data_IF_406203019624
#
_entry.id   IF_406203019624
#
_cell.length_a   1.000
_cell.length_b   1.000
_cell.length_c   1.000
_cell.angle_alpha   90.00
_cell.angle_beta   90.00
_cell.angle_gamma   90.00
#
_symmetry.space_group_name_H-M   'P 1'
#
loop_
_entity.id
_entity.type
_entity.pdbx_description
1 polymer ?
#
# COMPACT_ATOMS: atom_id res chain seq x y z
N UNK A 1 -22.24 4.97 -23.38
CA UNK A 1 -22.66 3.72 -22.85
C UNK A 1 -22.19 3.56 -21.45
N UNK A 2 -22.70 3.12 -20.56
CA UNK A 2 -21.99 2.05 -19.52
C UNK A 2 -21.08 1.54 -19.59
N UNK A 3 -19.98 0.86 -18.55
CA UNK A 3 -19.19 0.20 -18.48
C UNK A 3 -19.99 -1.40 -17.95
N UNK A 4 -19.10 -2.69 -18.12
CA UNK A 4 -19.65 -3.39 -17.77
C UNK A 4 -20.04 -3.50 -15.78
N UNK A 5 -21.16 -3.68 -15.21
CA UNK A 5 -20.93 -3.21 -13.73
C UNK A 5 -20.62 -4.75 -12.94
N UNK A 6 -20.44 -5.55 -13.86
CA UNK A 6 -20.04 -6.98 -13.43
C UNK A 6 -18.07 -6.99 -13.60
N UNK A 7 -17.96 -6.11 -14.23
CA UNK A 7 -16.32 -6.05 -14.52
C UNK A 7 -15.84 -7.56 -15.28
N UNK A 8 -16.85 -8.27 -16.12
CA UNK A 8 -16.68 -9.55 -16.41
C UNK A 8 -15.46 -10.31 -16.87
N UNK A 9 -15.16 -9.20 -17.98
CA UNK A 9 -13.56 -9.81 -18.89
C UNK A 9 -12.48 -9.36 -17.87
N UNK A 10 -12.66 -8.31 -16.93
CA UNK A 10 -11.37 -8.36 -16.53
C UNK A 10 -11.03 -9.01 -15.12
N UNK A 11 -12.34 -9.51 -14.47
CA UNK A 11 -12.14 -10.77 -13.51
C UNK A 11 -11.84 -11.66 -13.91
N UNK A 12 -12.34 -12.18 -15.22
CA UNK A 12 -12.03 -13.28 -16.05
C UNK A 12 -10.10 -12.95 -16.45
N UNK A 13 -9.60 -11.98 -16.74
CA UNK A 13 -8.21 -12.00 -17.20
C UNK A 13 -7.10 -12.05 -15.37
N UNK A 14 -7.76 -11.31 -14.37
CA UNK A 14 -7.50 -12.07 -12.78
C UNK A 14 -7.66 -13.18 -12.62
N UNK A 15 -8.34 -13.58 -13.00
CA UNK A 15 -7.98 -15.25 -12.55
C UNK A 15 -7.54 -15.84 -13.25
N UNK A 16 -7.18 -15.70 -14.62
CA UNK A 16 -6.01 -16.40 -14.92
C UNK A 16 -4.82 -15.84 -14.95
N UNK A 17 -4.78 -14.62 -14.41
CA UNK A 17 -3.37 -14.32 -14.19
C UNK A 17 -3.14 -14.84 -12.64
N UNK A 18 -3.89 -15.19 -11.64
CA UNK A 18 -3.71 -15.09 -10.33
C UNK A 18 -4.06 -17.09 -10.57
N UNK A 19 -4.48 -17.71 -11.13
CA UNK A 19 -4.45 -19.33 -11.10
C UNK A 19 -5.65 -19.50 -9.97
N UNK A 20 -7.12 -18.52 -10.06
CA UNK A 20 -7.93 -18.60 -9.12
C UNK A 20 -9.40 -18.67 -10.06
N UNK A 21 -10.15 -18.70 -9.42
CA UNK A 21 -11.54 -18.41 -9.90
C UNK A 21 -12.73 -17.17 -10.14
N UNK A 22 -13.33 -16.69 -10.68
CA UNK A 22 -13.55 -15.01 -10.65
C UNK A 22 -14.27 -14.88 -9.98
N UNK A 23 -15.17 -15.64 -9.36
CA UNK A 23 -15.66 -15.54 -8.19
C UNK A 23 -14.91 -15.45 -6.91
N UNK A 24 -13.09 -15.59 -6.53
CA UNK A 24 -12.89 -14.84 -5.93
C UNK A 24 -11.97 -13.70 -6.09
N UNK A 25 -12.42 -12.91 -6.82
CA UNK A 25 -12.19 -11.43 -7.97
C UNK A 25 -13.35 -10.84 -7.61
N UNK A 26 -13.24 -9.60 -7.01
CA UNK A 26 -13.92 -8.28 -6.79
C UNK A 26 -13.04 -6.89 -7.81
N UNK A 27 -13.52 -6.21 -8.62
CA UNK A 27 -13.17 -5.18 -8.98
C UNK A 27 -13.63 -3.45 -8.62
N UNK A 28 -13.44 -2.64 -8.09
CA UNK A 28 -13.42 -1.18 -7.23
C UNK A 28 -12.48 -0.63 -7.73
N UNK A 29 -12.86 1.09 -7.44
CA UNK A 29 -12.33 2.21 -8.22
C UNK A 29 -11.37 2.49 -7.25
N UNK A 30 -9.92 1.40 -7.50
CA UNK A 30 -8.57 1.42 -6.25
C UNK A 30 -9.32 0.39 -4.80
N UNK A 31 -7.76 0.55 -4.70
CA UNK A 31 -7.79 -0.34 -2.99
C UNK A 31 -8.56 0.57 -1.91
N UNK A 32 -8.47 1.82 -2.30
CA UNK A 32 -9.48 2.77 -1.50
C UNK A 32 -10.70 2.74 -1.31
N UNK A 33 -11.40 2.79 -2.64
CA UNK A 33 -12.95 2.08 -2.59
C UNK A 33 -13.33 0.75 -2.49
N UNK A 34 -12.66 -0.28 -2.38
CA UNK A 34 -12.85 -1.72 -2.01
C UNK A 34 -12.50 -1.48 -0.33
N UNK A 35 -11.46 -0.96 0.28
CA UNK A 35 -11.42 -0.38 1.61
C UNK A 35 -12.94 0.17 2.36
N UNK A 36 -13.37 0.69 1.37
CA UNK A 36 -14.38 1.30 2.13
C UNK A 36 -15.57 0.32 2.31
N UNK A 37 -16.06 -0.27 1.51
CA UNK A 37 -16.62 -1.55 0.91
C UNK A 37 -16.51 -1.86 1.77
N UNK A 38 -15.11 -2.95 2.24
CA UNK A 38 -15.33 -3.50 3.10
C UNK A 38 -15.38 -3.85 4.55
N UNK A 39 -14.96 -2.48 4.76
CA UNK A 39 -15.03 -1.87 6.08
C UNK A 39 -16.90 -1.66 6.06
N UNK A 40 -17.52 -0.81 5.45
CA UNK A 40 -19.17 -1.16 5.63
C UNK A 40 -19.60 -2.42 5.72
N UNK A 41 -19.46 -3.29 5.02
CA UNK A 41 -19.89 -4.87 4.81
C UNK A 41 -19.62 -5.24 6.66
N UNK A 42 -18.58 -5.27 6.77
CA UNK A 42 -18.41 -6.00 8.50
C UNK A 42 -17.82 -5.14 9.74
N UNK A 43 -18.21 -3.75 10.18
CA UNK A 43 -18.15 -2.85 10.64
C UNK A 43 -19.21 -2.05 11.42
N UNK A 44 -19.16 -2.49 12.66
CA UNK A 44 -20.39 -1.24 13.07
C UNK A 44 -19.77 -0.39 14.66
N UNK A 45 -20.55 0.01 14.95
CA UNK A 45 -20.58 0.88 15.83
C UNK A 45 -19.59 0.22 17.15
N UNK A 46 -18.67 0.71 17.51
CA UNK A 46 -17.44 0.33 18.31
C UNK A 46 -16.81 -1.33 18.18
N UNK A 47 -17.29 -1.46 16.90
CA UNK A 47 -16.26 -2.79 16.38
C UNK A 47 -14.49 -2.46 16.61
N UNK A 48 -14.18 -3.26 16.87
CA UNK A 48 -12.40 -3.42 17.32
C UNK A 48 -11.91 -3.98 16.15
N UNK A 49 -10.81 -2.88 15.52
CA UNK A 49 -9.63 -2.87 14.44
C UNK A 49 -8.39 -2.84 14.65
N UNK A 50 -7.60 -3.69 14.11
CA UNK A 50 -6.19 -3.13 14.51
C UNK A 50 -5.63 -3.23 13.17
N UNK A 51 -4.76 -2.35 13.50
CA UNK A 51 -3.70 -1.53 12.25
C UNK A 51 -2.23 -1.02 13.28
N UNK A 52 -1.56 -0.76 12.31
CA UNK A 52 -0.28 -0.09 12.94
C UNK A 52 -0.24 1.31 12.83
N UNK A 53 0.15 1.61 13.71
CA UNK A 53 0.94 3.38 14.05
C UNK A 53 1.51 4.08 12.97
N UNK A 54 1.00 4.84 12.31
CA UNK A 54 1.61 5.38 10.95
C UNK A 54 1.64 4.55 9.78
N UNK A 55 0.96 3.40 10.19
CA UNK A 55 0.55 2.80 8.48
C UNK A 55 -0.60 3.83 7.57
N UNK A 56 -0.89 3.64 6.06
CA UNK A 56 -1.23 4.47 5.13
C UNK A 56 -2.42 4.56 5.82
N UNK A 57 -3.15 5.49 6.13
CA UNK A 57 -4.34 6.64 6.87
C UNK A 57 -5.41 6.07 6.15
N UNK A 58 -6.29 5.79 4.71
CA UNK A 58 -7.05 5.33 4.25
C UNK A 58 -7.88 4.72 4.94
N UNK A 59 -7.46 3.56 4.95
CA UNK A 59 -8.18 2.37 6.19
C UNK A 59 -8.57 3.18 7.39
N UNK A 60 -8.07 3.89 8.40
CA UNK A 60 -8.34 4.58 9.41
C UNK A 60 -9.43 5.47 9.45
N UNK A 61 -9.47 6.51 7.93
CA UNK A 61 -10.58 7.11 7.51
C UNK A 61 -11.74 6.06 7.89
N UNK A 62 -12.17 5.25 7.04
CA UNK A 62 -13.29 4.52 6.59
C UNK A 62 -13.12 3.88 7.90
N UNK A 63 -12.55 3.32 8.58
CA UNK A 63 -13.16 2.85 9.98
C UNK A 63 -13.94 3.74 10.98
N UNK A 64 -13.44 5.02 11.13
CA UNK A 64 -13.64 6.11 12.25
C UNK A 64 -14.99 6.60 11.41
N UNK A 65 -15.40 6.96 9.93
CA UNK A 65 -16.32 7.29 9.40
C UNK A 65 -17.37 5.90 9.80
N UNK A 66 -16.89 4.75 10.02
CA UNK A 66 -18.22 3.53 10.27
C UNK A 66 -18.62 2.93 11.87
N UNK A 67 -17.87 4.15 12.41
CA UNK A 67 -17.82 4.05 14.00
C UNK A 67 -17.05 2.89 14.77
N UNK A 68 -16.20 2.62 13.58
CA UNK A 68 -15.02 1.51 14.14
C UNK A 68 -13.77 2.15 15.19
N UNK A 69 -13.78 0.94 15.69
CA UNK A 69 -12.47 1.35 17.35
C UNK A 69 -11.31 1.19 16.66
N UNK A 70 -10.65 2.13 16.26
CA UNK A 70 -9.13 1.61 15.74
C UNK A 70 -7.97 1.24 16.98
N UNK A 71 -7.50 0.46 17.38
CA UNK A 71 -6.61 -0.01 18.15
C UNK A 71 -5.02 0.05 17.16
N UNK A 72 -4.10 0.66 17.58
CA UNK A 72 -2.97 0.64 16.79
C UNK A 72 -1.75 0.03 17.37
N UNK A 73 -1.09 -0.89 16.81
CA UNK A 73 0.41 -1.06 17.18
C UNK A 73 1.38 -0.89 16.37
N UNK A 74 2.63 -0.18 17.88
CA UNK A 74 3.70 0.21 17.12
C UNK A 74 4.40 -0.65 15.87
N UNK A 75 5.30 0.49 15.20
CA UNK A 75 6.04 -0.41 14.11
C UNK A 75 7.39 -0.97 15.18
N UNK A 76 7.82 -1.92 14.46
CA UNK A 76 8.98 -2.32 14.94
C UNK A 76 10.27 -1.84 14.24
N UNK A 77 11.16 -0.38 14.37
CA UNK A 77 11.78 -0.30 14.06
C UNK A 77 11.38 0.60 12.90
N UNK A 78 11.42 -0.08 11.03
CA UNK A 78 10.75 0.19 9.88
C UNK A 78 9.82 -0.47 9.20
N UNK A 79 9.48 -2.11 10.36
CA UNK A 79 8.36 -2.33 9.81
C UNK A 79 7.54 -2.68 10.29
N UNK A 80 6.51 -2.51 9.62
CA UNK A 80 4.89 -2.98 10.85
C UNK A 80 5.35 -4.30 11.45
N UNK A 81 4.96 -4.59 12.69
CA UNK A 81 5.09 -6.10 13.16
C UNK A 81 3.19 -6.91 13.72
N UNK A 82 4.02 -7.78 12.66
CA UNK A 82 2.82 -9.35 12.68
C UNK A 82 2.61 -9.51 13.73
N UNK A 83 4.17 -9.89 15.02
CA UNK A 83 3.56 -10.44 15.99
C UNK A 83 2.60 -9.11 17.06
N UNK A 84 2.89 -7.94 17.20
CA UNK A 84 2.09 -6.84 18.05
C UNK A 84 0.91 -6.89 17.36
N UNK A 85 0.69 -6.79 15.84
CA UNK A 85 -0.74 -6.89 15.51
C UNK A 85 -1.42 -7.96 15.52
N UNK A 86 -1.04 -8.99 16.03
CA UNK A 86 -1.29 -10.42 16.65
C UNK A 86 -2.02 -10.52 18.28
N UNK A 87 -1.08 -9.78 18.74
CA UNK A 87 -1.17 -9.84 19.97
C UNK A 87 -2.23 -8.69 20.51
N UNK A 88 -2.20 -7.85 19.52
CA UNK A 88 -3.36 -6.50 19.98
C UNK A 88 -5.04 -6.96 19.69
N UNK A 89 -4.81 -7.99 18.23
CA UNK A 89 -5.95 -8.37 18.19
C UNK A 89 -6.69 -9.09 18.96
N UNK A 90 -5.98 -10.30 19.74
CA UNK A 90 -6.53 -11.00 20.37
C UNK A 90 -6.76 -10.21 22.10
N UNK A 91 -6.60 -9.50 22.66
CA UNK A 91 -6.55 -8.62 23.22
C UNK A 91 -7.64 -7.83 23.61
N UNK A 92 -7.76 -7.19 21.88
CA UNK A 92 -9.26 -6.04 21.77
C UNK A 92 -10.20 -7.52 21.12
N UNK A 93 -10.33 -8.28 21.09
CA UNK A 93 -10.98 -9.11 19.68
C UNK A 93 -11.38 -8.53 18.40
N UNK A 94 -10.21 -8.13 17.94
CA UNK A 94 -10.71 -7.42 16.99
C UNK A 94 -11.31 -8.44 15.61
N UNK A 95 -12.33 -7.45 14.54
CA UNK A 95 -12.70 -8.14 13.50
C UNK A 95 -11.92 -8.30 12.32
N UNK A 96 -10.88 -7.12 12.42
CA UNK A 96 -10.03 -6.95 11.52
C UNK A 96 -9.03 -6.20 11.76
N UNK A 97 -7.70 -6.92 11.28
CA UNK A 97 -6.34 -6.61 10.89
C UNK A 97 -6.02 -6.08 9.58
N UNK A 98 -5.79 -4.29 9.81
CA UNK A 98 -5.06 -4.21 8.69
C UNK A 98 -3.07 -4.07 8.11
N UNK A 99 -2.52 -4.61 7.40
CA UNK A 99 -1.77 -5.16 7.19
C UNK A 99 -0.87 -4.59 5.35
N UNK A 100 0.03 -3.76 5.39
CA UNK A 100 0.44 -3.03 4.00
C UNK A 100 1.66 -4.01 3.67
N UNK A 101 2.00 -4.73 2.86
CA UNK A 101 3.13 -5.54 2.54
C UNK A 101 3.03 -5.52 1.02
N UNK A 102 4.04 -4.88 0.39
CA UNK A 102 5.54 -3.44 1.00
C UNK A 102 4.45 -2.66 1.72
N UNK A 103 4.95 -1.74 2.83
CA UNK A 103 4.74 -0.52 3.36
C UNK A 103 4.68 0.35 3.45
N UNK A 104 3.33 0.97 2.75
CA UNK A 104 3.57 2.66 3.17
C UNK A 104 3.16 3.39 3.99
N UNK A 105 4.42 4.04 5.30
CA UNK A 105 4.85 4.94 4.51
C UNK A 105 6.93 4.68 3.86
N UNK A 106 6.80 3.43 4.63
CA UNK A 106 8.26 2.96 5.11
C UNK A 106 9.09 2.26 3.56
N UNK A 107 8.32 2.03 3.04
CA UNK A 107 8.74 0.95 1.94
C UNK A 107 9.31 0.10 2.16
N UNK A 108 9.49 -0.54 3.62
CA UNK A 108 9.65 -1.76 4.47
C UNK A 108 8.43 -3.09 3.58
N UNK A 109 9.14 -4.58 3.62
CA UNK A 109 8.43 -5.63 3.50
C UNK A 109 8.46 -6.53 4.39
N UNK A 110 8.04 -7.70 4.44
CA UNK A 110 8.18 -8.82 4.97
C UNK A 110 8.05 -10.00 4.04
N UNK A 111 9.16 -11.08 4.27
CA UNK A 111 9.35 -11.91 3.49
C UNK A 111 7.62 -13.19 3.39
N UNK A 112 7.67 -13.70 2.44
CA UNK A 112 6.44 -14.23 2.22
C UNK A 112 6.07 -15.22 3.73
N UNK A 113 7.12 -16.32 3.78
CA UNK A 113 6.79 -16.80 5.41
C UNK A 113 6.30 -16.21 6.45
N UNK A 114 6.59 -14.63 6.43
CA UNK A 114 6.50 -13.99 8.24
C UNK A 114 4.92 -13.91 7.40
N UNK A 115 4.37 -13.60 6.75
CA UNK A 115 2.79 -13.36 6.52
C UNK A 115 2.09 -14.34 6.52
N UNK A 116 2.55 -15.47 5.75
CA UNK A 116 2.09 -16.51 6.15
C UNK A 116 1.91 -17.42 7.64
N UNK A 117 3.00 -17.47 8.72
CA UNK A 117 3.02 -17.43 9.53
C UNK A 117 2.08 -16.58 10.49
N UNK A 118 1.58 -15.11 10.10
CA UNK A 118 0.86 -15.06 10.48
C UNK A 118 -0.65 -14.84 10.20
N UNK A 119 -0.99 -15.42 8.78
CA UNK A 119 -2.15 -15.74 8.64
C UNK A 119 -2.67 -17.14 9.14
N UNK A 120 -1.52 -18.24 9.57
CA UNK A 120 -1.96 -18.92 10.46
C UNK A 120 -2.03 -18.89 11.78
N UNK A 121 -1.95 -17.72 12.38
CA UNK A 121 -1.61 -17.54 13.73
C UNK A 121 -2.98 -16.23 14.35
N UNK A 122 -3.86 -15.69 12.81
CA UNK A 122 -4.55 -15.26 13.00
C UNK A 122 -6.02 -15.63 14.35
N UNK A 123 -6.54 -15.33 14.99
CA UNK A 123 -8.16 -15.34 15.56
C UNK A 123 -9.08 -15.58 14.72
N UNK A 124 -9.83 -16.70 15.11
CA UNK A 124 -10.89 -17.49 14.81
C UNK A 124 -11.54 -16.99 13.34
N UNK A 125 -12.12 -15.17 14.38
CA UNK A 125 -13.27 -14.58 14.06
C UNK A 125 -12.66 -13.02 13.25
N UNK A 126 -11.25 -12.95 13.19
CA UNK A 126 -10.79 -11.94 12.97
C UNK A 126 -10.10 -11.96 11.04
N UNK A 127 -10.50 -10.86 10.45
CA UNK A 127 -10.20 -10.97 8.99
C UNK A 127 -8.66 -10.07 9.00
N UNK A 128 -7.81 -10.65 8.35
CA UNK A 128 -6.56 -10.01 7.89
C UNK A 128 -6.56 -9.55 6.46
N UNK A 129 -6.54 -8.12 6.29
CA UNK A 129 -7.13 -7.53 4.89
C UNK A 129 -5.33 -6.83 4.72
N UNK A 130 -4.58 -7.93 3.74
CA UNK A 130 -3.51 -7.75 3.30
C UNK A 130 -3.43 -6.62 2.24
N UNK A 131 -2.83 -5.66 2.14
CA UNK A 131 -3.03 -4.53 1.10
C UNK A 131 -1.58 -4.74 0.70
N UNK A 132 -1.81 -4.97 -0.29
CA UNK A 132 -0.21 -5.82 -2.03
C UNK A 132 -0.35 -4.34 -3.13
N UNK A 133 -0.55 -3.21 -2.56
CA UNK A 133 -0.13 -2.21 -3.34
C UNK A 133 0.78 -2.04 -3.91
N UNK A 134 1.61 -2.19 -3.91
CA UNK A 134 2.74 -2.52 -4.09
C UNK A 134 3.80 -4.00 -4.67
N UNK A 135 3.31 -4.38 -4.40
CA UNK A 135 3.75 -6.06 -4.26
C UNK A 135 4.26 -6.54 -5.87
N UNK A 136 3.46 -6.12 -6.75
CA UNK A 136 4.02 -5.93 -8.30
C UNK A 136 5.35 -5.24 -8.56
N UNK A 137 6.22 -4.51 -7.34
CA UNK A 137 7.15 -4.11 -7.12
C UNK A 137 8.18 -4.79 -6.39
N UNK A 138 7.92 -5.31 -5.44
CA UNK A 138 9.12 -6.09 -4.12
C UNK A 138 9.84 -7.26 -5.07
N UNK A 139 10.28 -7.60 -4.57
CA UNK A 139 11.43 -8.60 -4.94
C UNK A 139 10.59 -9.86 -4.87
N UNK A 140 11.46 -10.38 -5.39
CA UNK A 140 11.29 -12.38 -5.20
C UNK A 140 11.32 -12.83 -3.77
N UNK A 141 9.90 -13.76 -3.77
CA UNK A 141 10.23 -14.35 -2.08
C UNK A 141 9.05 -13.26 -1.04
N UNK A 142 8.53 -11.84 -1.66
CA UNK A 142 7.84 -11.31 -0.61
C UNK A 142 6.28 -11.42 -1.10
N UNK A 143 5.65 -12.07 -2.55
CA UNK A 143 4.60 -12.44 -2.11
C UNK A 143 3.99 -13.73 -1.27
N UNK A 144 3.11 -14.15 -0.45
CA UNK A 144 3.01 -14.90 0.58
C UNK A 144 2.09 -16.10 -0.70
N UNK A 145 2.17 -17.22 -0.17
CA UNK A 145 1.10 -18.24 -1.34
C UNK A 145 0.13 -18.46 0.11
N UNK A 146 -0.98 -17.84 -0.31
CA UNK A 146 -2.29 -17.98 0.46
C UNK A 146 -3.54 -18.17 -0.30
N UNK A 147 -4.11 -19.46 -0.15
CA UNK A 147 -5.42 -20.22 -0.52
C UNK A 147 -6.17 -19.01 -0.95
N UNK A 148 -7.02 -18.20 -2.11
CA UNK A 148 -8.00 -17.49 -2.34
C UNK A 148 -9.40 -17.86 -1.48
N UNK A 149 -9.40 -19.34 -1.28
CA UNK A 149 -10.42 -19.41 -0.64
C UNK A 149 -10.51 -19.53 1.30
N UNK A 150 -9.33 -18.98 1.70
CA UNK A 150 -8.90 -19.00 2.82
C UNK A 150 -10.16 -17.66 3.38
N UNK A 151 -11.01 -17.95 3.76
CA UNK A 151 -12.32 -17.51 4.97
C UNK A 151 -11.42 -16.12 5.83
N UNK A 152 -10.23 -16.24 5.90
CA UNK A 152 -9.77 -15.09 7.41
C UNK A 152 -8.97 -14.06 6.55
N UNK A 153 -8.86 -14.20 4.95
CA UNK A 153 -7.96 -13.32 4.01
C UNK A 153 -8.72 -12.59 3.09
N UNK A 154 -8.48 -11.38 2.47
CA UNK A 154 -8.68 -10.78 1.71
C UNK A 154 -7.38 -10.01 1.43
N UNK A 155 -7.19 -9.74 -0.10
CA UNK A 155 -5.73 -9.35 -0.64
C UNK A 155 -5.92 -8.34 -1.75
N UNK A 156 -5.21 -6.68 -1.26
CA UNK A 156 -5.95 -6.38 -1.97
C UNK A 156 -4.94 -5.48 -3.16
N UNK A 157 -5.41 -5.67 -4.07
CA UNK A 157 -4.11 -5.15 -5.35
C UNK A 157 -5.13 -4.12 -6.27
N UNK A 158 -3.61 -3.52 -6.98
CA UNK A 158 -4.09 -2.21 -7.85
C UNK A 158 -3.26 -2.26 -8.97
N UNK A 159 -4.02 -1.21 -10.32
CA UNK A 159 -3.12 -0.94 -10.80
C UNK A 159 -2.32 0.56 -10.63
N UNK A 160 -2.72 1.08 -9.79
CA UNK A 160 -2.80 2.59 -9.58
C UNK A 160 -0.63 2.60 -9.52
N UNK A 161 -0.19 1.48 -9.23
CA UNK A 161 1.33 1.45 -9.31
C UNK A 161 2.47 1.18 -10.13
N UNK A 162 2.44 -0.49 -9.88
CA UNK A 162 3.45 -1.05 -11.23
C UNK A 162 2.82 -0.81 -12.72
N UNK A 163 2.08 -0.57 -12.41
CA UNK A 163 0.68 -0.65 -13.92
C UNK A 163 0.69 0.92 -14.66
N UNK A 164 0.69 1.43 -13.73
CA UNK A 164 1.33 3.26 -14.05
C UNK A 164 -0.28 3.79 -14.04
N UNK A 165 -1.11 3.25 -13.57
CA UNK A 165 -2.44 3.49 -13.87
C UNK A 165 -3.30 4.67 -12.60
N UNK A 166 -2.95 5.31 -11.95
CA UNK A 166 -3.37 5.67 -10.72
C UNK A 166 -4.50 6.75 -11.11
N UNK A 167 -4.25 7.62 -12.25
CA UNK A 167 -5.88 8.34 -12.73
C UNK A 167 -7.15 7.57 -13.09
N UNK A 168 -6.72 6.56 -13.54
CA UNK A 168 -7.71 5.38 -13.68
C UNK A 168 -8.98 4.89 -12.60
N UNK A 169 -8.44 5.01 -11.53
CA UNK A 169 -8.65 4.62 -10.30
C UNK A 169 -9.50 2.88 -10.07
N UNK A 170 -8.33 2.13 -10.73
CA UNK A 170 -8.78 0.65 -10.73
C UNK A 170 -7.89 -0.51 -9.55
N UNK A 171 -8.57 -1.12 -9.05
CA UNK A 171 -8.02 -1.95 -8.38
C UNK A 171 -8.86 -3.35 -7.89
N UNK A 172 -8.31 -4.33 -7.03
CA UNK A 172 -9.12 -5.57 -7.13
C UNK A 172 -8.58 -6.26 -6.18
N UNK A 173 -9.92 -7.13 -4.89
CA UNK A 173 -9.42 -7.75 -4.28
C UNK A 173 -9.86 -9.11 -4.54
N UNK A 174 -8.90 -10.35 -4.21
CA UNK A 174 -9.16 -11.71 -4.34
C UNK A 174 -9.36 -12.22 -2.55
N UNK A 175 -10.22 -12.87 -2.28
CA UNK A 175 -10.34 -13.76 -1.61
C UNK A 175 -11.52 -14.72 -1.50
N UNK A 176 -12.14 -15.11 -0.06
CA UNK A 176 -13.11 -16.10 -0.36
C UNK A 176 -14.36 -15.88 -1.22
N UNK A 177 -15.06 -17.14 -1.93
CA UNK A 177 -15.97 -16.56 -2.66
C UNK A 177 -17.53 -15.79 -2.33
N UNK A 178 -17.56 -16.56 -1.07
CA UNK A 178 -19.12 -15.69 -0.14
C UNK A 178 -18.60 -14.47 0.46
N UNK A 179 -17.57 -14.07 0.51
CA UNK A 179 -16.97 -12.54 0.96
C UNK A 179 -17.13 -11.72 -0.40
N UNK A 180 -16.53 -11.97 -1.32
CA UNK A 180 -16.69 -11.35 -2.50
C UNK A 180 -17.80 -11.07 -3.16
N UNK A 181 -18.92 -12.37 -3.08
CA UNK A 181 -20.35 -12.27 -3.33
C UNK A 181 -20.63 -10.85 -2.36
N UNK A 182 -20.51 -10.66 -1.32
CA UNK A 182 -21.17 -9.67 -0.42
C UNK A 182 -21.21 -8.09 -0.41
N UNK A 183 -19.82 -7.95 -1.48
CA UNK A 183 -19.46 -6.89 -1.82
C UNK A 183 -20.30 -6.16 -2.91
N UNK A 184 -21.39 -6.87 -3.47
CA UNK A 184 -22.12 -6.72 -4.45
C UNK A 184 -23.45 -5.94 -3.44
N UNK A 185 -23.52 -6.15 -2.39
CA UNK A 185 -24.22 -5.47 -1.75
C UNK A 185 -24.13 -4.37 -1.09
N UNK A 186 -22.76 -3.63 -1.44
CA UNK A 186 -22.47 -2.24 -0.60
C UNK A 186 -21.83 -1.62 -2.02
N UNK A 187 -21.33 -2.05 -3.38
CA UNK A 187 -20.43 -1.65 -3.93
C UNK A 187 -21.32 -0.44 -5.03
N UNK A 188 -20.26 0.22 -5.23
CA UNK A 188 -21.22 1.05 -6.77
C UNK A 188 -20.82 0.22 -7.93
N UNK A 189 -21.97 -0.24 -8.59
CA UNK A 189 -21.59 -1.14 -9.70
C UNK A 189 -21.48 -0.63 -10.83
N UNK A 190 -21.45 0.94 -11.17
CA UNK A 190 -21.02 1.45 -12.44
C UNK A 190 -19.74 1.84 -11.90
N UNK A 191 -19.14 2.50 -10.60
CA UNK A 191 -17.78 2.73 -10.45
C UNK A 191 -16.64 2.99 -11.08
N UNK A 192 -16.39 1.37 -11.49
CA UNK A 192 -15.55 1.37 -12.92
C UNK A 192 -15.67 1.35 -14.42
N UNK A 193 -15.35 3.10 -14.75
CA UNK A 193 -15.96 3.03 -15.90
C UNK A 193 -15.04 2.52 -17.27
N UNK A 194 -15.59 2.59 -18.19
CA UNK A 194 -15.37 1.70 -19.38
C UNK A 194 -13.58 1.57 -19.77
N UNK A 195 -13.42 3.39 -19.56
CA UNK A 195 -11.67 3.45 -20.06
C UNK A 195 -10.50 2.73 -18.78
N UNK A 196 -11.09 2.62 -17.47
CA UNK A 196 -10.33 2.13 -16.47
C UNK A 196 -10.76 0.74 -16.66
N UNK A 197 -11.55 -0.31 -17.26
CA UNK A 197 -11.66 -1.70 -17.82
C UNK A 197 -10.91 -2.18 -18.53
N UNK A 198 -11.12 -0.75 -19.49
CA UNK A 198 -9.93 -1.31 -20.61
C UNK A 198 -8.19 -1.52 -20.78
N UNK A 199 -7.95 -0.50 -19.67
CA UNK A 199 -6.97 0.05 -19.33
C UNK A 199 -6.14 -1.09 -18.50
N UNK A 200 -6.57 -1.72 -17.58
CA UNK A 200 -6.64 -2.50 -16.61
C UNK A 200 -6.53 -3.91 -17.99
N UNK A 201 -7.16 -4.65 -18.40
CA UNK A 201 -7.18 -5.70 -19.46
C UNK A 201 -5.48 -5.34 -20.22
N UNK A 202 -5.79 -3.90 -20.74
CA UNK A 202 -4.24 -3.82 -21.84
C UNK A 202 -3.23 -4.07 -20.63
N UNK A 203 -3.58 -3.55 -19.72
CA UNK A 203 -2.20 -3.69 -18.17
C UNK A 203 -1.71 -4.65 -18.12
N UNK A 204 -2.59 -5.80 -18.11
CA UNK A 204 -2.35 -7.24 -17.24
C UNK A 204 -2.39 -7.75 -18.06
N UNK A 205 -2.48 -7.34 -19.48
CA UNK A 205 -1.73 -8.43 -21.10
C UNK A 205 -0.23 -8.01 -21.51
N UNK A 206 -0.09 -6.85 -20.75
CA UNK A 206 1.49 -6.54 -21.06
C UNK A 206 2.46 -6.69 -19.70
N UNK A 207 2.42 -7.93 -19.52
CA UNK A 207 4.29 -8.45 -18.43
C UNK A 207 5.68 -7.82 -18.77
N UNK A 208 6.21 -7.69 -20.01
CA UNK A 208 6.86 -7.01 -20.81
C UNK A 208 7.17 -5.30 -20.07
N UNK A 209 6.06 -5.06 -20.29
CA UNK A 209 5.71 -3.00 -19.90
C UNK A 209 6.21 -3.23 -17.96
N UNK A 210 5.81 -4.05 -17.31
CA UNK A 210 5.72 -4.01 -16.05
C UNK A 210 6.89 -4.67 -15.43
N UNK A 211 8.01 -5.56 -16.23
CA UNK A 211 9.15 -6.23 -15.94
C UNK A 211 9.87 -4.45 -16.16
N UNK A 212 10.04 -4.04 -17.02
CA UNK A 212 10.87 -2.78 -17.81
C UNK A 212 10.48 -1.60 -16.47
N UNK A 213 9.15 -1.43 -15.91
CA UNK A 213 9.27 -0.73 -15.04
C UNK A 213 10.10 -1.28 -13.47
N UNK A 214 9.77 -1.99 -13.13
CA UNK A 214 10.19 -2.59 -12.14
C UNK A 214 11.46 -2.50 -12.18
N UNK A 215 12.53 -2.70 -14.15
CA UNK A 215 13.82 -2.39 -13.22
C UNK A 215 14.05 -0.64 -13.04
N UNK A 216 13.45 0.07 -14.16
CA UNK A 216 13.44 1.33 -14.05
C UNK A 216 13.45 2.14 -12.49
N UNK A 217 12.63 1.11 -11.64
CA UNK A 217 12.09 1.70 -10.06
C UNK A 217 13.32 1.22 -9.26
N UNK A 218 14.17 0.26 -9.65
CA UNK A 218 15.68 -0.71 -8.99
C UNK A 218 16.22 0.30 -9.41
N UNK A 219 16.94 0.78 -10.91
CA UNK A 219 17.64 1.63 -10.93
C UNK A 219 17.46 3.13 -10.13
N UNK A 220 16.34 3.73 -10.51
CA UNK A 220 15.87 5.13 -9.65
C UNK A 220 16.26 5.20 -8.50
N UNK A 221 15.96 4.10 -8.02
CA UNK A 221 15.97 3.48 -6.28
C UNK A 221 17.62 4.10 -5.89
N UNK A 222 18.64 3.17 -6.43
CA UNK A 222 19.91 2.94 -6.30
C UNK A 222 19.90 4.67 -6.47
N UNK A 223 20.15 5.41 -7.47
CA UNK A 223 20.34 6.67 -7.77
C UNK A 223 19.60 7.90 -6.34
N UNK A 224 18.69 8.00 -6.49
CA UNK A 224 18.50 8.05 -5.25
C UNK A 224 18.58 8.35 -3.87
N UNK A 225 18.83 7.15 -3.50
CA UNK A 225 20.06 6.38 -2.24
C UNK A 225 21.29 6.69 -2.39
N UNK A 226 21.75 6.90 -3.75
CA UNK A 226 23.16 7.57 -3.50
C UNK A 226 23.22 9.37 -3.16
N UNK A 227 22.55 9.95 -4.13
CA UNK A 227 21.83 11.56 -3.93
C UNK A 227 22.03 11.71 -2.05
N UNK A 228 21.19 10.53 -1.09
CA UNK A 228 20.76 10.67 -0.15
C UNK A 228 21.99 10.67 0.97
N UNK A 229 22.81 9.58 0.22
CA UNK A 229 24.15 9.10 0.89
C UNK A 229 25.03 10.03 1.14
N UNK A 230 25.23 10.70 -0.26
CA UNK A 230 26.31 12.04 -0.64
C UNK A 230 25.68 13.47 0.30
N UNK A 231 24.94 13.31 0.69
CA UNK A 231 24.48 14.78 1.87
C UNK A 231 24.29 14.29 3.32
N UNK A 232 25.11 12.85 3.20
CA UNK A 232 24.86 12.05 5.27
C UNK A 232 23.52 12.19 5.61
N UNK A 233 22.58 11.82 4.66
CA UNK A 233 21.07 11.24 4.72
C UNK A 233 21.44 9.35 5.13
N UNK A 234 20.59 8.68 5.71
CA UNK A 234 20.44 7.56 5.56
C UNK A 234 18.98 6.88 4.75
N UNK A 235 19.08 6.50 3.38
CA UNK A 235 18.24 6.10 2.41
C UNK A 235 17.72 4.20 3.45
N UNK A 236 16.24 4.07 3.77
CA UNK A 236 15.99 2.75 4.34
C UNK A 236 15.58 2.02 3.07
N UNK A 237 16.36 0.36 3.27
CA UNK A 237 15.33 -0.22 2.50
C UNK A 237 14.66 0.33 1.61
N UNK A 238 13.74 -0.41 0.65
CA UNK A 238 12.89 -0.14 -0.20
C UNK A 238 12.21 -0.86 -1.05
N UNK A 239 11.08 -1.71 -1.52
CA UNK A 239 10.35 -2.51 -1.87
C UNK A 239 9.48 -1.81 -3.00
N UNK A 240 9.26 -0.30 -3.28
CA UNK A 240 8.25 0.33 -3.61
C UNK A 240 8.85 1.07 -4.95
N UNK A 241 7.95 2.11 -5.40
CA UNK A 241 8.30 3.10 -5.73
C UNK A 241 8.54 4.24 -5.29
N UNK A 242 8.80 4.60 -4.18
CA UNK A 242 9.63 5.77 -3.45
C UNK A 242 10.81 5.13 -2.86
N UNK A 243 11.25 5.88 -1.74
CA UNK A 243 12.47 5.70 -1.07
C UNK A 243 11.96 6.49 0.13
N UNK A 244 12.40 6.18 1.45
CA UNK A 244 11.93 6.51 2.58
C UNK A 244 13.79 7.23 3.23
N UNK A 245 13.84 8.13 3.22
CA UNK A 245 14.82 8.57 3.96
C UNK A 245 15.02 9.23 5.24
N UNK A 246 16.28 8.82 6.09
CA UNK A 246 16.00 9.10 7.75
C UNK A 246 16.72 10.16 7.48
N UNK A 247 16.38 11.59 8.10
CA UNK A 247 17.29 13.09 8.35
C UNK A 247 18.53 13.30 9.24
N UNK A 248 18.29 11.87 9.98
CA UNK A 248 19.20 11.63 10.99
C UNK A 248 19.37 12.64 12.34
N UNK A 249 18.39 13.12 12.63
CA UNK A 249 17.71 13.97 13.78
C UNK A 249 16.29 13.52 14.20
N UNK A 250 15.63 15.13 14.83
CA UNK A 250 14.05 14.51 14.73
C UNK A 250 13.25 14.80 13.58
N UNK A 251 11.84 15.07 14.15
CA UNK A 251 10.69 15.19 13.27
C UNK A 251 10.56 16.57 12.75
N UNK A 252 11.14 17.34 14.01
CA UNK A 252 11.64 19.02 13.47
C UNK A 252 12.05 19.35 12.39
N UNK A 253 13.23 18.56 12.75
CA UNK A 253 14.70 18.77 11.47
C UNK A 253 13.92 18.11 10.26
N UNK A 254 13.27 16.86 10.20
CA UNK A 254 12.56 16.84 8.91
C UNK A 254 11.34 17.62 8.15
N UNK A 255 10.98 17.99 9.03
CA UNK A 255 9.54 18.58 8.49
C UNK A 255 10.52 20.13 7.95
N UNK A 256 11.50 20.91 8.42
CA UNK A 256 12.25 21.83 7.75
C UNK A 256 12.51 21.56 6.76
N UNK A 257 13.31 19.87 6.50
CA UNK A 257 13.86 19.51 5.06
C UNK A 257 13.13 19.83 4.49
N UNK A 258 11.69 19.40 4.77
CA UNK A 258 10.76 19.55 3.92
C UNK A 258 10.17 20.27 3.08
N UNK A 259 10.01 21.64 4.39
CA UNK A 259 9.83 22.75 3.86
C UNK A 259 10.71 23.29 2.78
N UNK A 260 11.96 22.97 3.25
CA UNK A 260 12.84 23.47 2.29
C UNK A 260 12.88 23.06 0.99
N UNK A 261 12.49 21.95 0.68
CA UNK A 261 12.50 21.44 -0.36
C UNK A 261 11.18 21.87 -1.21
N UNK A 262 10.12 21.93 -0.42
CA UNK A 262 8.94 22.50 -1.42
C UNK A 262 9.10 23.69 -1.37
N UNK A 263 9.90 25.26 -0.81
CA UNK A 263 10.30 25.85 -1.36
C UNK A 263 11.21 26.09 -2.71
N UNK A 264 11.73 24.87 -3.11
CA UNK A 264 12.48 24.71 -4.31
C UNK A 264 12.20 23.79 -5.55
N UNK A 265 10.47 24.13 -4.97
CA UNK A 265 9.49 22.75 -6.21
C UNK A 265 9.75 21.61 -6.21
N UNK A 266 10.48 21.22 -5.24
CA UNK A 266 10.62 19.32 -4.99
C UNK A 266 9.71 19.29 -3.61
N UNK A 267 8.78 18.51 -4.32
CA UNK A 267 7.66 18.20 -3.13
C UNK A 267 7.83 16.33 -2.77
N UNK A 268 8.39 16.58 -1.10
CA UNK A 268 8.05 14.89 -1.05
C UNK A 268 7.40 15.05 0.46
N UNK A 269 7.08 13.67 0.71
CA UNK A 269 6.02 13.51 1.97
C UNK A 269 7.01 12.99 3.37
N UNK A 270 6.39 12.97 4.46
CA UNK A 270 6.73 12.40 5.74
C UNK A 270 5.64 11.29 6.33
N UNK A 271 5.90 10.38 6.87
CA UNK A 271 5.51 10.02 7.72
C UNK A 271 5.17 10.80 9.32
N UNK A 272 3.41 10.50 9.42
CA UNK A 272 2.99 11.74 10.33
C UNK A 272 3.22 11.30 11.88
N UNK A 273 4.08 9.79 12.04
CA UNK A 273 3.96 9.75 13.90
C UNK A 273 5.52 9.55 14.29
N UNK A 274 5.80 9.76 15.86
CA UNK A 274 6.97 9.22 16.20
C UNK A 274 7.38 7.73 16.27
N UNK A 275 8.26 7.33 16.22
CA UNK A 275 9.79 7.79 15.57
C UNK A 275 10.30 7.76 14.19
N UNK A 276 8.95 7.54 13.54
CA UNK A 276 9.24 7.61 11.77
C UNK A 276 9.32 8.61 11.59
N UNK A 277 8.44 9.79 11.86
CA UNK A 277 8.66 11.27 11.55
C UNK A 277 9.50 12.01 11.10
N UNK A 278 11.37 11.36 11.70
CA UNK A 278 12.16 11.58 11.35
C UNK A 278 12.96 11.52 9.60
N UNK A 279 12.20 10.90 8.88
CA UNK A 279 12.41 10.96 7.45
C UNK A 279 11.74 11.47 6.57
N UNK A 280 11.93 11.89 5.60
CA UNK A 280 11.16 12.08 4.63
C UNK A 280 10.96 10.99 3.59
N UNK A 281 9.99 10.92 2.63
CA UNK A 281 9.39 9.67 1.54
C UNK A 281 9.42 10.63 0.47
N UNK A 282 10.46 10.10 -0.40
CA UNK A 282 10.66 10.48 -2.14
C UNK A 282 10.54 9.72 -3.02
N UNK A 283 8.94 10.09 -3.79
CA UNK A 283 8.81 9.57 -5.17
C UNK A 283 9.73 9.15 -5.55
N UNK A 284 9.93 8.02 -6.41
CA UNK A 284 11.34 7.95 -7.73
C UNK A 284 10.68 8.42 -8.83
N UNK A 285 11.11 9.28 -9.08
CA UNK A 285 10.97 9.67 -10.81
C UNK A 285 11.90 9.50 -11.96
N UNK A 286 11.44 10.06 -13.16
CA UNK A 286 12.70 9.69 -14.00
C UNK A 286 13.88 10.86 -14.11
N UNK A 287 14.57 10.57 -14.61
CA UNK A 287 15.90 11.70 -14.54
C UNK A 287 15.83 12.83 -14.46
N UNK A 288 15.15 13.38 -15.18
CA UNK A 288 14.33 15.25 -14.44
C UNK A 288 14.34 15.45 -12.98
N UNK A 289 13.39 14.20 -12.21
CA UNK A 289 13.22 14.18 -11.33
C UNK A 289 14.43 13.77 -10.53
N UNK A 290 15.17 13.28 -10.16
CA UNK A 290 16.47 12.95 -9.70
C UNK A 290 17.49 14.33 -10.19
N UNK A 291 17.50 14.60 -11.33
CA UNK A 291 18.70 15.89 -11.32
C UNK A 291 17.75 16.87 -10.61
N UNK A 292 16.73 17.03 -10.79
CA UNK A 292 16.22 18.46 -9.49
C UNK A 292 16.04 17.77 -7.78
N UNK A 293 16.43 17.02 -7.45
CA UNK A 293 16.06 16.40 -6.28
C UNK A 293 17.27 16.56 -5.86
N UNK A 294 18.49 15.91 -6.34
CA UNK A 294 20.31 16.29 -6.54
C UNK A 294 20.64 17.57 -6.22
N UNK A 295 20.02 18.36 -7.28
CA UNK A 295 20.21 20.28 -6.64
C UNK A 295 19.71 20.92 -5.59
N UNK A 296 18.29 20.36 -5.43
CA UNK A 296 17.79 20.66 -3.96
C UNK A 296 18.14 20.43 -2.63
N UNK A 297 18.58 19.19 -3.06
CA UNK A 297 18.89 18.82 -1.70
C UNK A 297 19.78 18.84 -0.91
N UNK A 298 21.03 19.91 -1.47
CA UNK A 298 22.07 20.31 -0.32
C UNK A 298 21.66 21.34 0.54
N UNK A 299 21.20 22.57 -0.83
CA UNK A 299 20.77 24.06 -0.31
C UNK A 299 19.39 23.66 0.82
N UNK A 300 18.80 22.59 0.40
CA UNK A 300 17.66 22.39 1.62
C UNK A 300 18.13 22.09 2.91
N UNK A 301 19.14 20.98 3.11
CA UNK A 301 19.69 20.17 4.32
C UNK A 301 20.20 21.91 4.57
N UNK A 302 21.11 22.82 4.42
CA UNK A 302 22.21 23.42 4.25
C UNK A 302 20.95 24.47 5.21
N UNK A 303 19.74 25.12 4.72
CA UNK A 303 18.62 25.76 5.12
C UNK A 303 18.10 25.80 6.56
N UNK A 304 17.83 24.09 6.59
CA UNK A 304 16.85 23.40 7.38
C UNK A 304 17.85 23.03 9.10
N UNK A 305 19.53 23.38 8.78
CA UNK A 305 20.13 23.20 9.84
C UNK A 305 20.44 24.67 10.51
N UNK A 306 20.17 25.98 9.85
CA UNK A 306 19.75 27.40 10.25
C UNK A 306 21.50 27.78 9.98
#
# INVERSE_FOLDING_TARGET
>A
MYGDPENHDLRQALARHHHTSPENIVVGEGIDGLLGYLIRLLITQNDPVVTSDGAYPTFNFHVAGYGGTLNKAPFKAVHEDPDALLNLAHKTRAKLIYLSNPNNPMGSHHPAETIEAMVNSLPDDCLLILDEAYIDLAPPGTEPTISPDNPRVIRMRTFSKGYGLAGLRVGYAIGAAPLITAFSKVRNHFGVGRLAQAGAMAAIADPDHLHWVRDQIITARISFAMVALENGLLPLPSATNFLTINCGSDGKFAHRVLTELLARDIFVRMPGVVPLDRCIRVSLGGAAGLAAFREALPAALKAARG
#
